data_IF_855784153075
#
_entry.id   IF_855784153075
#
_cell.length_a   1.000
_cell.length_b   1.000
_cell.length_c   1.000
_cell.angle_alpha   90.00
_cell.angle_beta   90.00
_cell.angle_gamma   90.00
#
_symmetry.space_group_name_H-M   'P 1'
#
loop_
_entity.id
_entity.type
_entity.pdbx_description
1 polymer ?
#
# COMPACT_ATOMS: atom_id res chain seq x y z
N UNK A 1 16.40 -80.92 -18.00
CA UNK A 1 17.61 -80.37 -17.70
C UNK A 1 17.39 -79.12 -18.29
N UNK A 2 16.76 -78.04 -17.94
CA UNK A 2 16.49 -76.73 -18.23
C UNK A 2 16.79 -75.61 -17.60
N UNK A 3 17.45 -74.54 -17.50
CA UNK A 3 17.79 -73.52 -16.58
C UNK A 3 16.71 -72.60 -16.91
N UNK A 4 16.19 -71.82 -15.49
CA UNK A 4 15.63 -70.44 -16.28
C UNK A 4 16.31 -69.44 -16.25
N UNK A 5 16.46 -68.94 -17.78
CA UNK A 5 16.69 -67.29 -17.90
C UNK A 5 16.05 -66.27 -17.24
N UNK A 6 16.93 -65.80 -16.02
CA UNK A 6 16.82 -64.44 -15.36
C UNK A 6 17.40 -63.39 -15.85
N UNK A 7 16.36 -62.32 -16.44
CA UNK A 7 16.43 -61.13 -17.20
C UNK A 7 16.62 -60.05 -16.19
N UNK A 8 17.08 -59.57 -15.82
CA UNK A 8 17.44 -58.26 -14.17
C UNK A 8 16.32 -57.24 -15.52
N UNK A 9 15.35 -56.59 -14.62
CA UNK A 9 14.41 -55.80 -15.10
C UNK A 9 15.85 -54.47 -14.67
N UNK A 10 15.99 -53.83 -15.59
CA UNK A 10 16.31 -52.60 -15.43
C UNK A 10 15.54 -51.44 -15.03
N UNK A 11 15.03 -51.44 -13.63
CA UNK A 11 13.99 -50.08 -13.63
C UNK A 11 14.84 -48.73 -13.70
N UNK A 12 14.04 -47.91 -15.15
CA UNK A 12 14.28 -46.93 -15.54
C UNK A 12 13.92 -45.67 -14.27
N UNK A 13 15.32 -45.37 -13.68
CA UNK A 13 14.79 -44.14 -12.87
C UNK A 13 15.09 -42.94 -13.77
N UNK A 14 14.71 -42.60 -14.51
CA UNK A 14 14.54 -41.32 -15.45
C UNK A 14 13.79 -40.86 -15.65
N UNK A 15 12.21 -41.70 -15.38
CA UNK A 15 10.87 -40.65 -15.15
C UNK A 15 10.32 -40.18 -13.33
N UNK A 16 11.22 -40.86 -12.77
CA UNK A 16 11.03 -40.19 -11.28
C UNK A 16 11.81 -39.07 -11.17
N UNK A 17 12.84 -39.11 -11.80
CA UNK A 17 14.04 -37.99 -11.56
C UNK A 17 13.45 -36.71 -12.49
N UNK A 18 13.33 -36.60 -13.62
CA UNK A 18 12.17 -35.62 -14.25
C UNK A 18 11.00 -35.38 -13.56
N UNK A 19 10.33 -36.04 -13.05
CA UNK A 19 9.13 -35.35 -12.40
C UNK A 19 9.50 -34.57 -11.19
N UNK A 20 10.37 -35.04 -10.16
CA UNK A 20 11.22 -34.17 -9.08
C UNK A 20 12.14 -32.89 -9.77
N UNK A 21 12.51 -32.86 -10.32
CA UNK A 21 13.26 -31.90 -11.31
C UNK A 21 11.83 -30.37 -11.95
N UNK A 22 11.09 -31.36 -12.06
CA UNK A 22 9.79 -30.21 -12.59
C UNK A 22 8.73 -29.94 -11.86
N UNK A 23 9.00 -30.30 -10.34
CA UNK A 23 8.89 -29.89 -9.13
C UNK A 23 9.21 -29.67 -8.65
N UNK A 24 10.89 -29.07 -8.52
CA UNK A 24 11.42 -28.14 -8.02
C UNK A 24 11.79 -27.23 -8.72
N UNK A 25 11.41 -26.84 -10.37
CA UNK A 25 10.97 -25.94 -11.08
C UNK A 25 10.40 -25.00 -10.67
N UNK A 26 8.73 -25.90 -10.26
CA UNK A 26 7.76 -24.61 -10.01
C UNK A 26 7.90 -24.66 -8.18
N UNK A 27 8.57 -24.53 -7.69
CA UNK A 27 8.62 -23.59 -5.83
C UNK A 27 9.32 -22.74 -6.29
N UNK A 28 9.98 -22.24 -7.49
CA UNK A 28 10.94 -20.82 -7.38
C UNK A 28 9.84 -19.94 -7.98
N UNK A 29 8.69 -20.34 -8.17
CA UNK A 29 7.98 -18.62 -8.90
C UNK A 29 7.42 -18.01 -7.19
N UNK A 30 7.80 -17.07 -6.99
CA UNK A 30 7.47 -15.93 -6.89
C UNK A 30 7.42 -15.61 -4.99
N UNK A 31 8.66 -15.60 -4.68
CA UNK A 31 9.35 -14.20 -3.95
C UNK A 31 9.66 -13.31 -4.39
N UNK A 32 8.24 -12.38 -5.35
CA UNK A 32 9.11 -11.29 -5.84
C UNK A 32 9.92 -10.24 -4.83
N UNK A 33 10.91 -10.14 -4.58
CA UNK A 33 11.73 -9.39 -3.87
C UNK A 33 10.25 -7.90 -3.68
N UNK A 34 9.62 -7.42 -2.76
CA UNK A 34 8.57 -5.85 -3.13
C UNK A 34 9.52 -4.77 -3.78
N UNK A 35 9.19 -4.27 -4.88
CA UNK A 35 9.56 -3.65 -5.95
C UNK A 35 9.94 -2.18 -5.01
N UNK A 36 11.53 -1.86 -5.00
CA UNK A 36 11.53 -0.57 -3.95
C UNK A 36 11.20 0.85 -4.93
N UNK A 37 10.29 1.43 -4.11
CA UNK A 37 9.66 2.76 -4.67
C UNK A 37 9.93 3.61 -4.41
N UNK A 38 11.27 3.70 -3.39
CA UNK A 38 11.91 4.80 -2.93
C UNK A 38 12.79 5.48 -4.11
N UNK A 39 12.45 7.02 -4.44
CA UNK A 39 12.30 7.86 -5.52
C UNK A 39 12.33 7.26 -6.49
N UNK A 40 11.37 6.05 -6.83
CA UNK A 40 11.09 5.82 -8.51
C UNK A 40 11.08 6.46 -9.47
N UNK A 41 9.90 7.69 -8.95
CA UNK A 41 9.21 8.52 -9.73
C UNK A 41 9.82 9.90 -9.37
N UNK A 42 9.23 11.29 -9.91
CA UNK A 42 9.41 12.58 -9.08
C UNK A 42 7.78 13.29 -9.09
N UNK A 43 7.92 13.93 -8.63
CA UNK A 43 7.02 14.75 -7.96
C UNK A 43 5.49 15.24 -9.47
N UNK A 44 6.07 15.55 -10.45
CA UNK A 44 5.70 15.80 -11.34
C UNK A 44 4.69 14.58 -12.27
N UNK A 45 4.69 13.55 -11.51
CA UNK A 45 4.37 12.38 -12.07
C UNK A 45 2.64 11.78 -11.11
N UNK A 46 2.72 12.80 -10.08
CA UNK A 46 1.57 12.63 -9.16
C UNK A 46 0.67 14.45 -9.35
N UNK A 47 -0.89 14.37 -8.98
CA UNK A 47 -0.99 15.61 -9.05
C UNK A 47 -1.52 15.93 -7.71
N UNK A 48 -1.77 17.16 -7.12
CA UNK A 48 -2.04 17.71 -5.48
C UNK A 48 -3.32 17.16 -5.24
N UNK A 49 -3.50 17.12 -4.37
CA UNK A 49 -5.26 16.96 -3.67
C UNK A 49 -6.13 18.57 -3.97
N UNK A 50 -5.65 19.58 -3.95
CA UNK A 50 -6.31 20.68 -4.63
C UNK A 50 -6.65 20.63 -6.09
N UNK A 51 -6.20 19.61 -7.15
CA UNK A 51 -6.87 19.42 -8.22
C UNK A 51 -7.65 18.28 -8.30
N UNK A 52 -8.04 17.67 -7.45
CA UNK A 52 -9.35 16.51 -6.81
C UNK A 52 -10.38 17.37 -6.05
N UNK A 53 -9.91 18.44 -5.60
CA UNK A 53 -11.19 19.21 -4.67
C UNK A 53 -11.65 19.77 -5.97
N UNK A 54 -11.44 20.18 -7.61
CA UNK A 54 -12.16 20.85 -7.87
C UNK A 54 -13.57 20.12 -8.55
N UNK A 55 -13.47 18.92 -8.97
CA UNK A 55 -14.55 17.70 -9.24
C UNK A 55 -15.16 16.84 -7.76
N UNK A 56 -14.32 16.89 -6.51
CA UNK A 56 -14.25 15.87 -5.27
C UNK A 56 -14.37 16.61 -4.05
N UNK A 57 -15.21 18.22 -3.84
CA UNK A 57 -14.81 18.79 -3.08
C UNK A 57 -15.10 18.11 -1.88
N UNK A 58 -16.08 17.09 -1.54
CA UNK A 58 -17.08 17.27 -0.46
C UNK A 58 -15.99 15.88 0.15
N UNK A 59 -15.39 14.93 -0.38
CA UNK A 59 -14.22 14.11 -0.28
C UNK A 59 -13.20 14.57 0.46
N UNK A 60 -12.96 15.84 -0.42
CA UNK A 60 -11.43 16.59 -0.83
C UNK A 60 -11.64 17.69 1.22
N UNK A 61 -12.59 17.87 1.63
CA UNK A 61 -12.92 18.27 2.58
C UNK A 61 -13.01 17.11 3.82
N UNK A 62 -13.69 16.29 3.96
CA UNK A 62 -13.54 15.19 4.64
C UNK A 62 -11.86 14.48 4.87
N UNK A 63 -11.87 14.67 3.82
CA UNK A 63 -9.55 13.75 3.89
C UNK A 63 -8.97 15.39 4.66
N UNK A 64 -9.22 16.70 4.50
CA UNK A 64 -8.34 17.90 5.05
C UNK A 64 -8.97 17.90 6.60
N UNK A 65 -9.60 17.12 7.13
CA UNK A 65 -9.98 16.57 8.44
C UNK A 65 -9.56 15.23 8.96
N UNK A 66 -9.32 14.59 8.62
CA UNK A 66 -8.60 13.12 8.88
C UNK A 66 -7.49 13.40 8.78
N UNK A 67 -6.62 12.59 10.03
CA UNK A 67 -5.33 12.59 10.35
C UNK A 67 -4.37 12.12 8.99
N UNK A 68 -4.94 11.28 8.04
CA UNK A 68 -3.61 10.75 6.97
C UNK A 68 -4.29 12.03 6.19
N UNK A 69 -4.42 13.24 6.22
CA UNK A 69 -4.08 14.69 5.13
C UNK A 69 -2.55 15.39 6.11
N UNK A 70 -2.96 14.93 7.56
CA UNK A 70 -1.76 15.71 8.45
C UNK A 70 -0.62 14.74 8.74
N UNK A 71 -0.74 13.64 8.23
CA UNK A 71 -0.04 12.47 8.83
C UNK A 71 1.61 12.83 9.18
N UNK A 72 2.18 13.80 7.94
CA UNK A 72 3.35 14.21 7.92
C UNK A 72 3.83 16.18 8.56
N UNK A 73 2.25 16.90 8.52
CA UNK A 73 2.35 17.84 9.10
C UNK A 73 1.61 17.83 10.42
N UNK A 74 1.54 17.65 10.86
CA UNK A 74 1.04 17.24 12.63
C UNK A 74 2.41 17.33 12.87
N UNK A 75 2.21 18.33 14.32
CA UNK A 75 3.21 18.81 14.78
C UNK A 75 3.63 17.59 15.98
N UNK A 76 2.98 16.64 16.19
CA UNK A 76 3.70 15.67 17.10
C UNK A 76 4.60 14.65 15.69
N UNK A 77 4.59 14.62 14.32
CA UNK A 77 5.05 13.78 13.94
C UNK A 77 6.54 14.43 13.48
N UNK A 78 6.24 16.00 13.30
CA UNK A 78 7.26 16.77 12.67
C UNK A 78 8.31 16.70 14.08
N UNK A 79 8.01 16.73 15.32
CA UNK A 79 8.69 16.93 16.41
C UNK A 79 9.22 15.00 16.66
N UNK A 80 8.80 14.31 16.24
CA UNK A 80 9.17 13.07 16.24
C UNK A 80 10.17 12.00 15.19
N UNK A 81 9.93 13.22 13.97
CA UNK A 81 10.91 12.89 12.45
C UNK A 81 11.80 13.41 12.80
N UNK A 82 11.68 14.79 12.87
CA UNK A 82 12.86 15.60 13.02
C UNK A 82 13.60 15.76 14.31
N UNK A 83 13.45 15.41 15.29
CA UNK A 83 13.47 16.07 15.75
C UNK A 83 14.10 15.15 16.99
N UNK A 84 13.63 13.58 16.63
CA UNK A 84 14.34 12.10 17.60
C UNK A 84 14.79 11.46 16.56
N UNK A 85 14.03 10.71 15.12
CA UNK A 85 14.32 9.88 14.59
C UNK A 85 15.70 10.13 13.90
N UNK A 86 15.51 11.35 12.94
CA UNK A 86 16.71 11.79 12.23
C UNK A 86 17.68 12.19 13.19
N UNK A 87 18.20 12.31 14.25
CA UNK A 87 18.93 12.65 15.10
C UNK A 87 19.61 11.30 15.05
N UNK A 88 18.75 10.32 15.37
CA UNK A 88 18.93 9.16 15.74
C UNK A 88 19.96 8.10 14.45
N UNK A 89 19.28 8.54 13.22
CA UNK A 89 19.87 8.05 12.18
C UNK A 89 21.56 9.02 11.63
N UNK A 90 21.63 10.02 12.01
CA UNK A 90 22.71 10.51 12.04
C UNK A 90 23.68 10.30 13.10
N UNK A 91 23.10 9.85 14.39
CA UNK A 91 24.50 9.05 15.20
C UNK A 91 24.35 7.63 14.74
N UNK A 92 23.48 6.95 14.64
CA UNK A 92 23.85 5.71 14.08
C UNK A 92 23.51 5.55 13.03
N UNK A 93 24.14 5.48 11.81
CA UNK A 93 23.85 5.45 10.34
C UNK A 93 22.82 3.95 10.05
N UNK A 94 23.08 2.74 10.83
CA UNK A 94 22.57 1.60 10.31
C UNK A 94 21.24 1.71 10.36
N UNK A 95 20.10 2.61 11.14
CA UNK A 95 18.93 3.23 10.73
C UNK A 95 18.51 4.39 10.12
N UNK A 96 19.53 4.81 8.79
CA UNK A 96 19.02 5.53 8.30
C UNK A 96 17.70 5.04 6.99
N UNK A 97 17.97 3.92 6.84
CA UNK A 97 17.30 2.89 5.96
C UNK A 97 15.82 2.76 6.91
N UNK A 98 15.31 2.45 7.41
CA UNK A 98 13.70 2.20 8.55
C UNK A 98 13.44 4.12 8.92
N UNK A 99 14.45 5.22 9.03
CA UNK A 99 13.83 6.68 9.17
C UNK A 99 13.48 6.75 8.28
N UNK A 100 13.95 6.99 7.04
CA UNK A 100 14.16 7.30 5.52
C UNK A 100 12.68 6.78 5.32
N UNK A 101 11.94 5.74 6.16
CA UNK A 101 10.67 4.72 5.32
C UNK A 101 10.00 4.80 6.61
N UNK A 102 9.95 6.11 7.48
CA UNK A 102 8.72 6.69 8.25
C UNK A 102 7.82 7.23 7.16
N UNK A 103 8.76 7.85 6.24
CA UNK A 103 7.93 8.63 4.97
C UNK A 103 7.11 7.58 3.77
N UNK A 104 7.22 6.36 3.96
CA UNK A 104 6.82 5.68 3.03
C UNK A 104 4.79 5.59 3.76
N UNK A 105 4.69 5.99 5.14
CA UNK A 105 3.68 5.82 5.67
C UNK A 105 3.19 7.27 5.98
N UNK A 106 3.97 8.18 6.30
CA UNK A 106 3.56 9.66 6.65
C UNK A 106 3.38 10.56 5.57
N UNK A 107 4.61 10.66 4.31
CA UNK A 107 4.67 11.42 3.96
C UNK A 107 4.93 10.33 1.59
N UNK A 108 4.07 9.38 1.72
CA UNK A 108 4.41 8.85 0.92
C UNK A 108 4.35 9.16 -0.85
N UNK A 109 4.50 9.86 -0.81
CA UNK A 109 4.62 10.68 -2.23
C UNK A 109 5.87 11.90 -2.46
N UNK A 110 6.47 11.73 -1.07
CA UNK A 110 7.71 12.46 -0.60
C UNK A 110 8.88 11.16 -0.77
N UNK A 111 8.32 9.73 0.24
CA UNK A 111 9.04 8.65 0.02
C UNK A 111 9.45 8.05 -1.69
N UNK A 112 7.77 8.44 -2.34
CA UNK A 112 8.02 7.50 -3.97
C UNK A 112 8.63 8.93 -5.43
N UNK A 113 8.72 9.62 -4.86
CA UNK A 113 8.82 10.69 -5.94
C UNK A 113 10.33 11.69 -5.18
N UNK A 114 10.50 12.15 -4.32
CA UNK A 114 11.09 12.59 -3.72
C UNK A 114 12.61 12.43 -3.75
N UNK A 115 13.83 13.50 -3.59
CA UNK A 115 14.91 12.58 -4.36
C UNK A 115 15.94 13.11 -2.46
N UNK A 116 15.25 13.62 -2.01
CA UNK A 116 15.54 14.34 -0.76
C UNK A 116 15.25 13.70 0.41
N UNK A 117 16.06 12.72 1.29
CA UNK A 117 15.65 12.39 2.63
C UNK A 117 16.71 12.96 3.97
N UNK A 118 15.82 13.84 4.81
CA UNK A 118 14.69 13.46 5.18
C UNK A 118 14.15 15.03 4.14
N UNK A 119 12.33 14.58 3.88
CA UNK A 119 11.89 15.62 2.78
C UNK A 119 12.38 16.28 3.72
N UNK A 120 11.84 18.09 3.21
CA UNK A 120 11.53 19.23 3.53
C UNK A 120 10.97 19.57 4.74
N UNK A 121 11.04 20.11 5.64
CA UNK A 121 9.97 19.97 6.90
C UNK A 121 8.39 20.90 6.22
N UNK A 122 7.71 20.47 7.41
CA UNK A 122 6.26 21.05 7.31
C UNK A 122 6.12 22.31 6.62
N UNK A 123 7.17 23.19 7.12
CA UNK A 123 7.12 25.06 7.03
C UNK A 123 7.36 25.13 5.39
N UNK A 124 8.19 23.94 4.94
CA UNK A 124 8.47 24.96 3.85
C UNK A 124 7.61 24.45 2.47
N UNK A 125 7.05 24.08 2.90
CA UNK A 125 5.25 23.68 1.96
C UNK A 125 5.71 22.82 0.98
N UNK A 126 6.57 21.93 1.17
CA UNK A 126 6.92 20.84 -0.03
C UNK A 126 5.49 19.74 -0.45
N UNK A 127 5.99 18.72 -1.66
CA UNK A 127 4.90 17.97 -1.83
C UNK A 127 4.83 17.01 -0.44
N UNK A 128 5.80 16.75 0.10
CA UNK A 128 5.47 16.16 1.22
C UNK A 128 4.54 16.27 2.12
N UNK A 129 3.79 17.57 2.50
CA UNK A 129 2.70 17.84 3.10
C UNK A 129 1.71 17.75 2.22
N UNK A 130 1.33 16.78 1.05
CA UNK A 130 0.03 16.37 1.04
C UNK A 130 -0.06 14.91 1.68
N UNK A 131 0.78 14.88 2.52
CA UNK A 131 0.76 13.56 3.08
C UNK A 131 0.37 12.44 2.90
N UNK A 132 -0.75 11.69 3.51
CA UNK A 132 -1.28 10.43 2.90
C UNK A 132 -2.27 11.11 1.71
N UNK A 133 -2.09 11.42 0.38
CA UNK A 133 -2.61 12.17 0.09
C UNK A 133 -4.03 11.77 -0.95
N UNK A 134 -4.86 12.17 -1.61
CA UNK A 134 -5.37 11.53 -3.28
C UNK A 134 -4.87 10.13 -3.66
N UNK A 135 -4.05 10.97 -4.71
CA UNK A 135 -2.75 10.44 -5.16
C UNK A 135 -2.74 8.86 -5.05
N UNK A 136 -2.13 8.74 -3.50
CA UNK A 136 -1.58 7.18 -2.74
C UNK A 136 -2.64 6.53 -2.70
N UNK A 137 -3.49 6.99 -2.22
CA UNK A 137 -4.55 6.12 -2.24
C UNK A 137 -5.18 5.25 -3.42
N UNK A 138 -5.28 6.13 -4.39
CA UNK A 138 -6.08 5.90 -5.76
C UNK A 138 -5.31 5.22 -6.86
N UNK A 139 -3.71 5.32 -6.44
CA UNK A 139 -3.10 5.33 -7.39
C UNK A 139 -2.51 3.86 -6.66
N UNK A 140 -2.56 3.31 -5.49
CA UNK A 140 -2.30 2.10 -5.14
C UNK A 140 -3.14 0.84 -6.13
N UNK A 141 -1.87 -0.29 -6.62
CA UNK A 141 -2.76 -1.05 -7.10
C UNK A 141 -3.06 -2.32 -6.35
N UNK A 142 -2.05 -2.63 -5.00
CA UNK A 142 -1.90 -4.43 -4.35
C UNK A 142 -1.12 -3.61 -3.24
N UNK A 143 -1.01 -4.76 -2.49
CA UNK A 143 -0.18 -5.09 -2.14
C UNK A 143 1.13 -5.75 -2.24
N UNK A 144 2.43 -5.57 -1.99
CA UNK A 144 3.57 -6.60 -2.40
C UNK A 144 4.41 -7.36 -1.43
N UNK A 145 3.58 -7.76 -0.14
CA UNK A 145 4.26 -8.57 0.96
C UNK A 145 2.59 -9.37 1.03
N UNK A 146 2.53 -10.17 2.03
CA UNK A 146 1.40 -10.59 2.62
C UNK A 146 1.90 -11.74 4.01
N UNK A 147 1.88 -11.15 5.09
CA UNK A 147 0.86 -9.65 5.53
C UNK A 147 1.75 -8.49 4.51
N UNK A 148 0.70 -7.50 4.26
CA UNK A 148 1.08 -6.25 4.07
C UNK A 148 1.61 -5.44 5.29
N UNK A 149 2.99 -4.57 5.09
CA UNK A 149 3.64 -4.24 5.95
C UNK A 149 4.68 -3.02 5.75
N UNK A 150 5.07 -2.07 6.23
CA UNK A 150 5.95 -1.12 6.39
C UNK A 150 5.78 -0.57 4.36
N UNK A 151 4.78 -0.08 4.22
CA UNK A 151 4.62 0.66 3.27
C UNK A 151 4.64 -0.31 1.75
N UNK A 152 4.04 -1.61 2.00
CA UNK A 152 4.16 -3.09 1.13
C UNK A 152 3.29 -2.27 -0.10
N UNK A 153 2.69 -1.24 -0.38
CA UNK A 153 1.74 -1.31 -1.57
C UNK A 153 2.61 -0.54 -2.84
N UNK A 154 2.24 -1.31 -3.60
CA UNK A 154 2.01 -0.88 -4.95
C UNK A 154 1.68 0.32 -5.97
N UNK A 155 2.24 1.68 -6.07
CA UNK A 155 1.80 2.75 -6.66
C UNK A 155 2.44 3.22 -8.49
N UNK A 156 1.42 3.09 -8.70
CA UNK A 156 2.18 3.65 -10.80
C UNK A 156 1.01 4.74 -10.71
N UNK A 157 1.69 6.05 -10.91
CA UNK A 157 1.28 7.20 -11.20
C UNK A 157 0.91 7.69 -12.66
N UNK A 158 0.30 8.33 -12.92
CA UNK A 158 -0.64 8.75 -14.59
C UNK A 158 -2.04 8.31 -13.88
N UNK A 159 -3.00 8.37 -15.02
CA UNK A 159 -3.85 8.77 -15.32
C UNK A 159 -4.88 7.61 -14.82
N UNK A 160 -4.59 6.56 -14.58
CA UNK A 160 -5.46 5.44 -13.89
C UNK A 160 -5.44 5.43 -12.58
N UNK A 161 -6.49 5.81 -11.99
CA UNK A 161 -7.46 5.87 -10.77
C UNK A 161 -7.86 4.62 -10.26
N UNK A 162 -8.03 4.21 -9.14
CA UNK A 162 -8.45 2.99 -8.71
C UNK A 162 -9.54 3.26 -7.84
N UNK A 163 -10.86 2.35 -8.05
CA UNK A 163 -11.51 2.57 -6.79
C UNK A 163 -12.59 1.63 -6.61
N UNK A 164 -12.78 1.36 -5.35
CA UNK A 164 -14.03 -0.24 -5.31
C UNK A 164 -15.35 0.36 -6.09
N UNK A 165 -15.63 0.92 -6.96
CA UNK A 165 -17.04 1.38 -7.53
C UNK A 165 -16.64 1.63 -8.63
N UNK A 166 -17.57 0.57 -9.45
CA UNK A 166 -17.28 0.72 -11.26
C UNK A 166 -17.88 2.48 -11.42
N UNK A 167 -17.79 3.32 -11.98
CA UNK A 167 -18.60 4.91 -12.05
C UNK A 167 -19.99 4.21 -12.84
N UNK A 168 -20.52 5.45 -12.48
CA UNK A 168 -21.63 5.59 -13.46
C UNK A 168 -21.62 6.45 -14.95
N UNK A 169 -20.66 7.29 -14.50
CA UNK A 169 -20.15 8.47 -15.57
C UNK A 169 -18.84 8.74 -15.68
N UNK A 170 -18.01 8.57 -17.04
CA UNK A 170 -16.97 8.29 -17.42
C UNK A 170 -16.23 9.72 -16.59
N UNK A 171 -14.96 9.72 -16.18
CA UNK A 171 -14.52 10.72 -15.48
C UNK A 171 -13.85 11.77 -16.71
N UNK A 172 -13.45 13.02 -17.22
CA UNK A 172 -12.98 13.59 -18.05
C UNK A 172 -11.67 13.75 -17.86
N UNK A 173 -11.56 13.25 -16.24
CA UNK A 173 -9.62 14.19 -16.18
C UNK A 173 -9.03 12.63 -15.61
N UNK A 174 -9.44 11.57 -15.96
CA UNK A 174 -8.83 10.51 -15.30
C UNK A 174 -9.68 9.08 -15.66
N UNK A 175 -8.95 8.19 -15.66
CA UNK A 175 -9.74 6.32 -16.42
C UNK A 175 -9.75 5.97 -14.83
N UNK A 176 -11.48 5.52 -14.57
CA UNK A 176 -11.43 4.59 -13.49
C UNK A 176 -11.09 3.49 -12.98
N UNK A 177 -10.37 2.28 -13.18
CA UNK A 177 -10.62 0.92 -12.75
C UNK A 177 -10.97 0.88 -11.30
N UNK A 178 -11.98 -0.07 -11.46
CA UNK A 178 -12.87 -0.81 -10.41
C UNK A 178 -11.36 -1.73 -9.88
N UNK A 179 -11.00 -1.92 -8.65
CA UNK A 179 -10.31 -2.62 -8.03
C UNK A 179 -10.69 -2.55 -6.21
N UNK A 180 -11.09 -4.79 -6.56
CA UNK A 180 -11.28 -4.72 -5.13
C UNK A 180 -10.38 -4.97 -4.54
N UNK A 181 -8.94 -5.05 -4.21
CA UNK A 181 -8.05 -4.38 -3.19
C UNK A 181 -8.85 -3.33 -1.95
N UNK A 182 -9.28 -2.32 -2.86
CA UNK A 182 -9.81 -1.19 -1.93
C UNK A 182 -10.85 -1.33 -0.77
N UNK A 183 -11.55 -2.44 -1.04
CA UNK A 183 -12.56 -3.37 0.10
C UNK A 183 -12.30 -4.09 0.94
N UNK A 184 -10.15 -4.71 0.92
CA UNK A 184 -9.95 -5.45 1.72
C UNK A 184 -9.08 -4.47 2.91
N UNK A 185 -8.50 -5.52 3.92
CA UNK A 185 -8.30 -4.94 5.20
C UNK A 185 -6.69 -4.30 4.78
N UNK A 186 -6.38 -5.69 4.04
CA UNK A 186 -4.75 -5.62 3.50
C UNK A 186 -4.40 -4.12 3.10
N UNK A 187 -5.40 -3.36 2.02
CA UNK A 187 -4.80 -1.92 1.47
C UNK A 187 -4.80 -1.32 3.01
N UNK A 188 -5.35 -1.08 4.28
CA UNK A 188 -4.64 -0.46 5.22
C UNK A 188 -3.65 -1.03 5.86
N UNK A 189 -3.45 -2.36 5.87
CA UNK A 189 -2.37 -2.91 6.29
C UNK A 189 -0.78 -2.65 5.89
N UNK A 190 -0.76 -2.10 4.56
CA UNK A 190 0.53 -1.29 3.78
C UNK A 190 0.91 -0.37 5.28
N UNK A 191 0.33 0.17 5.58
CA UNK A 191 0.95 1.29 6.91
C UNK A 191 0.30 1.20 7.89
N UNK A 192 -0.69 0.49 8.72
CA UNK A 192 -1.10 -0.03 9.80
C UNK A 192 -0.70 -1.51 10.48
N UNK A 193 0.25 -2.05 9.64
CA UNK A 193 0.91 -2.64 10.51
C UNK A 193 2.82 -2.64 10.30
N UNK A 194 3.68 -2.69 11.01
CA UNK A 194 4.77 -2.16 11.01
C UNK A 194 5.93 -2.76 11.80
N UNK A 195 7.13 -2.92 11.24
CA UNK A 195 7.96 -4.18 11.78
C UNK A 195 9.26 -3.54 11.69
N UNK A 196 9.87 -3.18 12.80
CA UNK A 196 11.48 -2.45 13.23
C UNK A 196 12.17 -3.25 12.60
N UNK A 197 13.62 -2.81 12.43
CA UNK A 197 14.80 -3.72 12.00
C UNK A 197 15.22 -5.08 12.29
N UNK A 198 14.68 -5.18 13.62
CA UNK A 198 14.60 -6.47 14.43
C UNK A 198 13.76 -7.51 13.83
N UNK A 199 12.82 -7.36 13.06
CA UNK A 199 11.37 -8.19 12.86
C UNK A 199 10.36 -8.26 13.94
N UNK A 200 10.61 -7.28 14.56
CA UNK A 200 9.29 -7.03 15.79
C UNK A 200 8.36 -6.42 14.87
N UNK A 201 7.30 -6.45 15.43
CA UNK A 201 6.01 -6.03 14.86
C UNK A 201 5.66 -4.86 16.33
N UNK A 202 6.10 -3.52 15.68
CA UNK A 202 5.67 -2.12 16.80
C UNK A 202 4.64 -1.79 16.42
N UNK A 203 3.63 -2.09 15.31
CA UNK A 203 2.59 -1.77 15.34
C UNK A 203 2.04 -2.83 14.17
N UNK A 204 0.32 -3.56 14.80
CA UNK A 204 -0.04 -4.92 13.75
C UNK A 204 -1.42 -4.64 13.67
N UNK A 205 -2.23 -3.57 13.64
CA UNK A 205 -3.44 -3.11 13.99
C UNK A 205 -4.30 -4.16 12.68
N UNK A 206 -4.04 -3.93 11.68
CA UNK A 206 -4.36 -5.01 10.93
C UNK A 206 -4.65 -6.68 11.26
N UNK A 207 -3.40 -6.84 11.44
CA UNK A 207 -3.38 -8.28 11.97
C UNK A 207 -4.31 -8.80 13.16
N UNK A 208 -3.89 -7.64 14.20
CA UNK A 208 -5.04 -7.63 15.25
C UNK A 208 -6.02 -7.73 15.22
N UNK A 209 -6.85 -7.20 14.24
CA UNK A 209 -8.10 -6.90 13.60
C UNK A 209 -8.26 -8.94 12.68
N UNK A 210 -7.39 -9.27 12.01
CA UNK A 210 -7.95 -10.21 11.31
C UNK A 210 -7.55 -11.61 12.39
N UNK A 211 -7.02 -11.31 13.77
CA UNK A 211 -7.39 -12.82 14.87
C UNK A 211 -8.63 -12.04 15.10
N UNK A 212 -8.95 -11.13 15.48
CA UNK A 212 -9.96 -10.72 16.03
C UNK A 212 -11.48 -11.02 16.06
N UNK A 213 -12.12 -10.63 17.33
CA UNK A 213 -13.50 -10.89 16.85
C UNK A 213 -14.24 -10.39 14.96
N UNK A 214 -13.96 -8.89 15.25
CA UNK A 214 -14.75 -8.25 13.92
C UNK A 214 -14.11 -8.61 12.51
N UNK A 215 -12.93 -9.42 12.25
CA UNK A 215 -12.84 -10.06 11.54
C UNK A 215 -13.74 -11.77 11.13
N UNK A 216 -13.73 -12.41 12.02
CA UNK A 216 -15.13 -13.52 12.23
C UNK A 216 -16.35 -12.74 11.65
N UNK A 217 -16.89 -11.67 12.17
CA UNK A 217 -18.00 -11.36 11.70
C UNK A 217 -18.20 -10.64 10.50
N UNK A 218 -16.91 -10.09 9.82
CA UNK A 218 -16.87 -9.85 8.57
C UNK A 218 -16.79 -8.05 8.51
N UNK A 219 -16.67 -7.64 9.29
CA UNK A 219 -16.80 -5.77 9.98
C UNK A 219 -14.94 -6.11 9.33
N UNK A 220 -15.20 -4.78 8.35
CA UNK A 220 -13.85 -4.53 7.79
C UNK A 220 -14.02 -3.04 8.16
N UNK A 221 -12.23 -2.44 8.22
CA UNK A 221 -12.07 -1.31 8.31
C UNK A 221 -12.71 0.06 7.87
N UNK A 222 -13.20 0.09 6.91
CA UNK A 222 -14.07 0.76 6.10
C UNK A 222 -15.26 0.37 6.25
N UNK A 223 -15.50 -0.22 7.21
CA UNK A 223 -17.23 -0.42 7.73
C UNK A 223 -17.56 0.97 9.01
N UNK A 224 -16.27 1.27 9.56
CA UNK A 224 -16.28 1.32 10.56
C UNK A 224 -15.80 3.45 10.55
N UNK A 225 -14.32 3.24 9.79
CA UNK A 225 -13.66 4.28 9.51
C UNK A 225 -13.81 4.73 7.68
N UNK A 226 -14.65 4.13 7.16
CA UNK A 226 -15.71 4.87 5.65
C UNK A 226 -16.66 4.60 5.96
N UNK A 227 -17.74 4.97 6.70
CA UNK A 227 -19.11 4.16 7.12
C UNK A 227 -20.08 4.54 5.61
N UNK A 228 -20.93 3.43 5.36
CA UNK A 228 -21.98 3.67 4.47
C UNK A 228 -22.59 5.15 4.55
N UNK A 229 -23.01 6.05 3.55
CA UNK A 229 -24.11 7.24 4.08
C UNK A 229 -24.15 7.66 2.77
N UNK A 230 -25.35 8.52 2.72
CA UNK A 230 -26.33 9.07 1.29
C UNK A 230 -27.60 9.50 1.74
N UNK A 231 -28.35 10.58 0.80
CA UNK A 231 -27.33 10.02 -0.65
C UNK A 231 -26.39 11.25 -0.54
N UNK A 232 -25.19 10.93 -1.09
CA UNK A 232 -24.34 11.71 -1.41
C UNK A 232 -23.75 11.34 -2.75
N UNK A 233 -23.10 12.66 -2.85
CA UNK A 233 -22.39 12.98 -4.62
C UNK A 233 -21.00 13.04 -4.60
N UNK A 234 -20.35 11.66 -4.94
CA UNK A 234 -19.09 11.65 -4.68
C UNK A 234 -17.79 12.24 -5.47
N UNK A 235 -18.03 13.08 -6.71
CA UNK A 235 -18.23 13.66 -7.55
C UNK A 235 -18.89 14.75 -8.53
N UNK A 236 -19.00 15.85 -8.65
CA UNK A 236 -19.51 16.95 -9.03
C UNK A 236 -20.56 16.46 -10.64
N UNK A 237 -19.95 15.97 -11.20
CA UNK A 237 -20.61 15.08 -12.05
C UNK A 237 -20.80 13.93 -12.25
N UNK A 238 -21.36 12.94 -11.36
CA UNK A 238 -22.03 11.40 -11.28
C UNK A 238 -23.36 12.01 -10.33
N UNK A 239 -23.82 10.83 -10.54
CA UNK A 239 -25.16 10.98 -9.48
C UNK A 239 -24.80 10.62 -8.06
N UNK A 240 -26.04 11.07 -7.36
CA UNK A 240 -25.80 10.67 -5.56
C UNK A 240 -26.07 8.94 -5.45
N UNK A 241 -25.23 8.81 -4.62
CA UNK A 241 -25.48 7.17 -4.14
C UNK A 241 -25.83 6.52 -2.84
N UNK A 242 -26.53 6.23 -2.36
CA UNK A 242 -27.09 5.83 -1.26
C UNK A 242 -26.03 5.16 -0.19
N UNK A 243 -24.96 4.54 -0.34
CA UNK A 243 -24.15 3.80 -0.10
C UNK A 243 -22.56 4.44 -0.16
N UNK A 244 -22.44 5.62 -0.29
CA UNK A 244 -21.21 6.23 -0.72
C UNK A 244 -20.25 5.80 0.95
N UNK A 245 -19.31 5.46 0.93
CA UNK A 245 -18.09 5.32 1.90
C UNK A 245 -17.19 6.95 1.89
N UNK A 246 -17.72 7.28 3.38
CA UNK A 246 -17.66 8.86 3.77
C UNK A 246 -16.44 8.59 4.90
#
# INVERSE_FOLDING_TARGET
>A
MNKPNIFPAVVSVFPVIMIILLLTSFSKSRLSSQEDQKSKFSYKDFESAKKCRSCHPGIYEQWTQAMMSQAYTHHWDEIEYFDLAVPHAAAKPDLKDPVDGCNGCHAPLAFIGGKQFPPPRPSEKSMANESVSCEVCHLTQSAQSDPPFNFSYLIKPGMTKFALRTPAVESPAHKIITNDFFYQTEFCGNCHNEKNPFNVWVKSTQLEWKEGPYSKEGVRCQDCHMPKGGPYLNALMTKPYNDARL
#
